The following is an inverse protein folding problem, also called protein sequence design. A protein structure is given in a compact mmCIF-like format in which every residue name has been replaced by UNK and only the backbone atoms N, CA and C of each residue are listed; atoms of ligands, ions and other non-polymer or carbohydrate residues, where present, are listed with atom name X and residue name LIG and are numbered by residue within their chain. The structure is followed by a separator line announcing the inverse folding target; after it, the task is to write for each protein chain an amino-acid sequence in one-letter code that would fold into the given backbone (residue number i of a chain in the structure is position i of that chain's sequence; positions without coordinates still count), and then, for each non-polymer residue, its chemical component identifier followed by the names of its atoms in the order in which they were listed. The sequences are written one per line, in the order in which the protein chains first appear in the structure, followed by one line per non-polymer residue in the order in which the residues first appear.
data_IF_544406993281
#
_entry.id   IF_544406993281
#
_cell.length_a   1.000
_cell.length_b   1.000
_cell.length_c   1.000
_cell.angle_alpha   90.00
_cell.angle_beta   90.00
_cell.angle_gamma   90.00
#
_symmetry.space_group_name_H-M   'P 1'
#
loop_
_entity.id
_entity.type
_entity.pdbx_description
1 polymer ?
#
# COMPACT_ATOMS: atom_id res chain seq x y z
N UNK A 1 5.55 -2.69 -14.12
CA UNK A 1 5.73 -1.88 -12.99
C UNK A 1 6.82 -1.45 -13.15
N UNK A 2 7.63 -0.73 -13.86
CA UNK A 2 8.45 0.47 -13.71
C UNK A 2 9.09 0.85 -13.11
N UNK A 3 9.68 -0.10 -11.60
CA UNK A 3 10.24 -0.08 -10.47
C UNK A 3 11.32 -0.01 -10.16
N UNK A 4 12.25 0.10 -9.46
CA UNK A 4 13.53 0.01 -8.93
C UNK A 4 13.17 -1.72 -8.30
N UNK A 5 13.82 -2.80 -8.84
CA UNK A 5 13.61 -4.04 -7.79
C UNK A 5 14.48 -3.91 -6.45
N UNK A 6 15.47 -3.33 -6.52
CA UNK A 6 16.24 -3.04 -4.82
C UNK A 6 15.22 -2.62 -4.19
N UNK A 7 14.14 -1.68 -4.33
CA UNK A 7 13.22 -1.18 -3.16
C UNK A 7 12.20 -2.39 -3.32
N UNK A 8 12.05 -3.32 -3.86
CA UNK A 8 10.44 -4.45 -3.78
C UNK A 8 10.84 -4.57 -2.70
N UNK A 9 10.32 -5.94 -1.90
CA UNK A 9 10.13 -6.69 -1.37
C UNK A 9 10.54 -7.82 -1.49
N UNK A 10 11.81 -8.64 -1.54
CA UNK A 10 11.73 -9.76 -1.99
C UNK A 10 11.64 -10.81 -1.11
N UNK A 11 11.05 -11.81 -1.88
CA UNK A 11 10.54 -12.92 -0.65
C UNK A 11 11.49 -13.90 -1.20
N UNK A 12 12.30 -14.10 0.27
CA UNK A 12 13.33 -15.48 -0.12
C UNK A 12 13.26 -16.95 0.10
N UNK A 13 13.99 -17.16 -1.11
CA UNK A 13 13.34 -18.56 -1.77
C UNK A 13 13.47 -19.81 -0.36
N UNK A 14 14.26 -19.26 0.42
CA UNK A 14 14.61 -20.25 2.16
C UNK A 14 13.05 -20.36 2.75
N UNK A 15 12.39 -19.31 2.92
CA UNK A 15 11.29 -18.86 3.41
C UNK A 15 10.35 -19.45 2.57
N UNK A 16 10.33 -19.00 1.59
CA UNK A 16 9.24 -19.50 0.41
C UNK A 16 8.74 -20.15 -0.47
N UNK A 17 9.81 -20.70 -0.95
CA UNK A 17 9.94 -22.08 -2.18
C UNK A 17 9.78 -21.45 -3.06
N UNK A 18 10.16 -20.06 -3.69
CA UNK A 18 9.67 -19.47 -5.48
C UNK A 18 10.60 -19.31 -6.14
N UNK A 19 11.61 -19.43 -5.75
CA UNK A 19 13.03 -19.09 -6.64
C UNK A 19 13.74 -17.48 -5.99
N UNK A 20 14.88 -17.68 -6.46
CA UNK A 20 15.72 -15.99 -5.80
C UNK A 20 15.36 -14.58 -6.41
N UNK A 21 14.03 -15.18 -7.43
CA UNK A 21 13.86 -13.77 -7.95
C UNK A 21 12.24 -13.74 -7.79
N UNK A 22 11.56 -13.86 -6.44
CA UNK A 22 10.50 -13.56 -5.60
C UNK A 22 10.19 -12.12 -5.20
N UNK A 23 9.32 -11.39 -5.67
CA UNK A 23 8.63 -10.14 -5.32
C UNK A 23 7.63 -9.94 -4.93
N UNK A 24 7.29 -9.40 -3.39
CA UNK A 24 5.78 -9.59 -3.16
C UNK A 24 4.96 -8.09 -3.83
N UNK A 25 3.84 -8.56 -4.34
CA UNK A 25 2.91 -7.59 -5.21
C UNK A 25 1.58 -7.75 -4.97
N UNK A 26 0.77 -7.06 -5.35
CA UNK A 26 -1.14 -7.10 -4.77
C UNK A 26 -1.15 -6.16 -5.98
N UNK A 27 -2.36 -6.79 -6.33
CA UNK A 27 -3.25 -6.18 -7.48
C UNK A 27 -3.86 -5.37 -7.16
N UNK A 28 -4.01 -4.07 -8.35
CA UNK A 28 -4.38 -3.09 -8.26
C UNK A 28 -5.50 -2.56 -7.88
N UNK A 29 -6.56 -3.39 -8.50
CA UNK A 29 -7.81 -3.78 -8.66
C UNK A 29 -8.79 -4.33 -7.07
N UNK A 30 -7.61 -5.10 -6.26
CA UNK A 30 -7.47 -5.04 -4.81
C UNK A 30 -7.38 -4.61 -4.12
N UNK A 31 -6.49 -3.30 -4.54
CA UNK A 31 -6.15 -2.49 -3.53
C UNK A 31 -6.80 -1.04 -3.61
N UNK A 32 -8.07 -1.44 -5.04
CA UNK A 32 -9.04 0.11 -4.85
C UNK A 32 -10.13 -0.18 -4.32
N UNK A 33 -10.76 -1.80 -4.19
CA UNK A 33 -11.49 -2.46 -3.46
C UNK A 33 -11.23 -1.94 -1.61
N UNK A 34 -9.89 -2.67 -1.61
CA UNK A 34 -9.56 -2.11 -0.35
C UNK A 34 -10.00 -0.08 0.28
N UNK A 35 -9.42 0.69 -0.65
CA UNK A 35 -9.96 1.69 -0.51
C UNK A 35 -11.57 1.91 -0.02
N UNK A 36 -12.09 1.32 -0.94
CA UNK A 36 -13.37 1.65 -1.25
C UNK A 36 -14.36 0.83 -0.16
N UNK A 37 -13.73 -0.11 0.91
CA UNK A 37 -14.14 -0.45 1.48
C UNK A 37 -13.56 0.32 2.79
N UNK A 38 -12.27 0.40 2.75
CA UNK A 38 -12.22 1.32 3.99
C UNK A 38 -12.35 3.13 4.14
N UNK A 39 -13.07 3.79 3.19
CA UNK A 39 -13.98 4.57 3.12
C UNK A 39 -15.63 4.43 3.13
N UNK A 40 -16.13 3.30 2.84
CA UNK A 40 -17.45 2.65 3.78
C UNK A 40 -17.03 2.75 5.13
N UNK A 41 -15.78 2.25 5.65
CA UNK A 41 -15.95 2.08 6.97
C UNK A 41 -15.64 3.07 7.77
N UNK A 42 -15.28 4.25 6.97
CA UNK A 42 -15.00 5.53 7.53
C UNK A 42 -16.19 6.61 7.79
N UNK A 43 -17.34 6.34 6.49
CA UNK A 43 -18.61 6.54 6.78
C UNK A 43 -19.47 6.15 7.68
N UNK A 44 -19.53 4.92 7.98
CA UNK A 44 -19.95 4.20 8.87
C UNK A 44 -19.46 3.68 10.14
N UNK A 45 -18.53 4.99 10.50
CA UNK A 45 -17.64 4.28 11.65
C UNK A 45 -18.46 4.19 13.15
N UNK A 46 -19.82 5.16 13.20
CA UNK A 46 -20.89 4.17 14.18
C UNK A 46 -21.21 3.21 14.26
N UNK A 47 -21.20 2.57 12.97
CA UNK A 47 -22.03 1.06 12.90
C UNK A 47 -20.76 0.19 13.28
N UNK A 48 -19.65 0.54 13.18
CA UNK A 48 -18.21 -0.10 12.85
C UNK A 48 -17.46 -0.17 14.03
N UNK A 49 -18.14 0.62 15.31
CA UNK A 49 -17.73 0.85 16.66
C UNK A 49 -15.91 1.99 16.62
N UNK A 50 -16.15 2.55 15.39
CA UNK A 50 -15.42 3.65 15.73
C UNK A 50 -16.04 4.99 15.88
N UNK A 51 -16.11 5.55 16.15
CA UNK A 51 -16.76 6.93 16.85
C UNK A 51 -16.87 8.00 15.87
N UNK A 52 -18.49 8.10 15.56
CA UNK A 52 -19.12 9.05 15.38
C UNK A 52 -20.85 8.77 16.20
N UNK A 53 -21.66 9.74 17.00
CA UNK A 53 -22.42 9.71 17.82
C UNK A 53 -23.61 9.28 17.02
N UNK A 54 -24.68 8.38 17.75
CA UNK A 54 -26.06 8.16 17.21
C UNK A 54 -26.56 8.10 15.91
N UNK A 55 -26.87 7.10 15.34
CA UNK A 55 -27.57 6.63 14.46
C UNK A 55 -29.18 6.12 14.68
N UNK A 56 -30.12 7.05 15.16
CA UNK A 56 -32.25 6.28 15.01
C UNK A 56 -32.62 6.67 13.93
N UNK A 57 -31.86 6.96 13.21
CA UNK A 57 -33.23 7.31 12.20
C UNK A 57 -32.02 6.95 10.49
N UNK A 58 -32.09 6.20 9.88
CA UNK A 58 -31.24 5.83 8.48
C UNK A 58 -31.87 6.74 7.39
N UNK A 59 -30.64 7.96 7.41
CA UNK A 59 -31.03 9.42 6.71
C UNK A 59 -30.95 8.85 4.84
N UNK A 60 -31.43 9.68 4.26
CA UNK A 60 -31.25 9.98 2.91
C UNK A 60 -29.88 9.59 2.13
N UNK A 61 -29.23 10.72 3.47
CA UNK A 61 -27.88 10.44 3.16
C UNK A 61 -27.00 8.91 3.30
N UNK A 62 -27.28 8.26 3.80
CA UNK A 62 -26.71 6.47 4.25
C UNK A 62 -27.40 5.88 2.69
N UNK A 63 -28.50 5.93 2.52
CA UNK A 63 -28.78 5.61 0.92
C UNK A 63 -28.08 5.78 -0.28
N UNK A 64 -28.10 7.00 -0.12
CA UNK A 64 -27.29 8.04 -1.25
C UNK A 64 -25.48 7.39 -1.28
N UNK A 65 -24.61 7.36 -0.04
CA UNK A 65 -23.26 7.09 0.07
C UNK A 65 -23.28 5.16 -0.09
N UNK A 66 -24.65 4.70 0.42
CA UNK A 66 -24.00 3.66 0.33
C UNK A 66 -24.84 2.92 -1.70
N UNK A 67 -25.54 3.24 -2.05
CA UNK A 67 -25.53 3.31 -3.86
C UNK A 67 -24.19 3.90 -4.49
N UNK A 68 -23.85 4.81 -4.12
CA UNK A 68 -22.70 5.67 -4.45
C UNK A 68 -21.40 4.63 -4.51
N UNK A 69 -20.90 3.90 -3.59
CA UNK A 69 -20.28 2.54 -2.96
C UNK A 69 -20.53 1.55 -4.01
N UNK A 70 -21.75 0.87 -4.14
CA UNK A 70 -22.04 -0.30 -4.81
C UNK A 70 -21.94 0.38 -6.34
N UNK A 71 -21.98 1.09 -7.01
CA UNK A 71 -21.48 1.95 -8.41
C UNK A 71 -20.35 2.13 -8.63
N UNK A 72 -19.52 2.46 -7.77
CA UNK A 72 -18.15 2.39 -8.08
C UNK A 72 -17.23 1.14 -7.61
N UNK A 73 -18.15 0.24 -6.76
CA UNK A 73 -17.42 -1.07 -6.28
C UNK A 73 -17.58 -1.69 -8.11
N UNK A 74 -19.43 -1.68 -8.51
CA UNK A 74 -19.14 -2.30 -9.97
C UNK A 74 -17.80 -1.51 -10.70
N UNK A 75 -18.32 -0.16 -10.78
CA UNK A 75 -17.33 0.44 -12.16
C UNK A 75 -15.52 0.14 -11.93
N UNK A 76 -15.21 -0.50 -10.99
CA UNK A 76 -13.95 -0.70 -10.17
C UNK A 76 -13.75 -2.68 -10.79
N UNK A 77 -15.31 -3.08 -10.71
CA UNK A 77 -15.24 -4.59 -10.92
C UNK A 77 -15.02 -4.97 -12.40
N UNK A 78 -15.69 -3.82 -13.38
CA UNK A 78 -16.55 -4.05 -14.37
C UNK A 78 -14.93 -3.66 -15.45
N UNK A 79 -13.89 -2.64 -14.93
CA UNK A 79 -13.32 -2.01 -15.32
C UNK A 79 -11.43 -2.70 -15.31
N UNK A 80 -11.51 -3.52 -14.01
CA UNK A 80 -10.47 -4.30 -13.31
C UNK A 80 -9.25 -4.37 -13.99
N UNK A 81 -8.54 -2.87 -13.15
CA UNK A 81 -6.97 -2.73 -13.23
C UNK A 81 -6.32 -4.04 -12.75
N UNK A 82 -5.37 -4.79 -13.47
CA UNK A 82 -4.96 -6.42 -13.28
C UNK A 82 -3.63 -5.64 -13.09
N UNK A 83 -3.10 -4.43 -13.29
CA UNK A 83 -1.24 -4.37 -12.86
C UNK A 83 -1.03 -4.34 -11.77
N UNK A 84 0.03 -4.48 -11.43
CA UNK A 84 0.65 -5.70 -9.90
C UNK A 84 1.08 -3.61 -8.99
N UNK A 85 0.94 -4.33 -7.99
CA UNK A 85 1.24 -2.76 -6.95
C UNK A 85 2.13 -3.44 -6.17
N UNK A 86 3.39 -3.29 -6.41
CA UNK A 86 4.94 -4.22 -5.68
C UNK A 86 4.59 -3.60 -3.98
N UNK A 87 5.06 -4.18 -3.36
CA UNK A 87 5.36 -3.76 -1.52
C UNK A 87 6.99 -3.72 -1.78
N UNK A 88 7.37 -2.32 -1.07
CA UNK A 88 8.49 -2.05 -0.96
C UNK A 88 8.60 -1.71 0.44
N UNK A 89 9.41 -2.21 0.59
CA UNK A 89 10.53 -1.39 2.18
C UNK A 89 10.65 -0.02 2.64
N UNK A 90 9.95 0.60 3.54
CA UNK A 90 9.78 1.84 3.81
C UNK A 90 10.48 2.38 5.25
N UNK A 91 11.28 3.38 5.29
CA UNK A 91 11.66 3.48 6.70
C UNK A 91 10.68 3.40 7.91
N UNK A 92 9.49 3.93 8.01
CA UNK A 92 8.66 4.07 9.11
C UNK A 92 7.66 2.78 9.27
N UNK A 93 7.93 1.58 8.53
CA UNK A 93 6.85 0.72 8.64
C UNK A 93 7.79 -0.99 8.60
N UNK A 94 6.99 -1.65 10.14
CA UNK A 94 7.23 -2.79 10.55
C UNK A 94 7.12 -3.71 8.97
N UNK A 95 6.44 -3.40 7.95
CA UNK A 95 6.44 -4.66 7.04
C UNK A 95 6.18 -4.08 5.56
N UNK A 96 6.31 -4.43 4.34
CA UNK A 96 6.34 -3.91 3.34
C UNK A 96 4.86 -2.88 3.03
N UNK A 97 5.09 -1.69 1.90
CA UNK A 97 3.95 -1.09 2.28
C UNK A 97 4.22 -0.92 0.59
N UNK A 98 2.23 -0.53 0.04
CA UNK A 98 2.00 -0.64 -1.75
C UNK A 98 2.52 0.62 -2.28
N UNK A 99 3.46 0.26 -3.23
CA UNK A 99 3.55 1.65 -4.31
C UNK A 99 3.01 1.52 -5.37
N UNK A 100 1.74 2.73 -5.34
CA UNK A 100 0.81 2.85 -5.95
C UNK A 100 0.99 3.52 -7.60
N UNK A 101 1.66 4.01 -7.62
CA UNK A 101 2.49 4.48 -8.75
C UNK A 101 2.87 3.87 -10.20
N UNK A 102 1.89 3.32 -10.68
CA UNK A 102 2.34 1.83 -11.74
C UNK A 102 1.61 1.87 -12.71
N UNK A 103 2.11 1.71 -13.80
CA UNK A 103 1.75 1.86 -14.76
C UNK A 103 0.61 0.88 -15.52
N UNK A 104 -0.39 1.23 -16.32
CA UNK A 104 -1.94 0.67 -16.19
C UNK A 104 -2.68 -0.01 -17.83
N UNK A 105 -2.78 -1.13 -17.74
CA UNK A 105 -3.41 -1.53 -18.87
C UNK A 105 -4.94 -2.44 -18.47
N UNK A 106 -5.60 -2.97 -19.38
CA UNK A 106 -6.80 -3.33 -19.46
C UNK A 106 -7.41 -5.07 -19.80
N UNK A 107 -8.22 -5.45 -18.82
CA UNK A 107 -7.96 -6.86 -19.28
C UNK A 107 -9.73 -7.71 -18.59
N UNK A 108 -9.71 -9.08 -18.52
CA UNK A 108 -10.96 -9.56 -18.07
C UNK A 108 -10.86 -10.80 -16.56
N UNK A 109 -11.90 -9.60 -15.80
CA UNK A 109 -11.48 -9.83 -14.40
C UNK A 109 -12.08 -11.03 -13.47
N UNK A 110 -12.98 -11.80 -13.96
CA UNK A 110 -13.52 -12.86 -13.37
C UNK A 110 -12.30 -14.08 -13.47
N UNK A 111 -11.64 -14.52 -14.55
CA UNK A 111 -10.52 -14.98 -14.88
C UNK A 111 -9.71 -15.33 -14.23
N UNK A 112 -9.29 -13.48 -13.87
CA UNK A 112 -8.05 -13.40 -13.17
C UNK A 112 -8.63 -13.68 -11.64
N UNK A 113 -9.70 -13.30 -10.80
CA UNK A 113 -10.32 -13.67 -9.49
C UNK A 113 -9.98 -14.87 -9.04
N UNK A 114 -10.28 -15.74 -10.04
CA UNK A 114 -10.18 -17.37 -9.78
C UNK A 114 -8.43 -17.81 -9.93
N UNK A 115 -7.75 -17.27 -10.67
CA UNK A 115 -6.40 -17.63 -10.65
C UNK A 115 -5.69 -17.09 -9.60
N UNK A 116 -5.94 -15.83 -9.20
CA UNK A 116 -5.66 -15.58 -7.88
C UNK A 116 -5.82 -15.78 -6.49
N UNK A 117 -6.97 -16.26 -6.19
CA UNK A 117 -7.09 -17.71 -5.08
C UNK A 117 -6.57 -18.48 -5.25
N UNK A 118 -6.26 -19.31 -5.87
CA UNK A 118 -5.85 -20.68 -6.68
C UNK A 118 -3.95 -20.09 -6.38
N UNK A 119 -3.52 -18.45 -6.43
CA UNK A 119 -1.82 -18.65 -6.73
C UNK A 119 -1.72 -17.69 -5.59
N UNK A 120 -2.33 -17.56 -4.68
CA UNK A 120 -1.94 -16.02 -3.18
C UNK A 120 -1.17 -16.84 -2.47
N UNK A 121 -0.22 -16.31 -2.01
CA UNK A 121 0.71 -16.63 -0.65
C UNK A 121 -0.36 -16.89 0.45
N UNK A 122 0.09 -17.30 1.33
CA UNK A 122 -0.27 -17.56 2.59
C UNK A 122 0.08 -16.40 3.38
N UNK A 123 -1.35 -16.00 3.74
CA UNK A 123 -1.22 -14.75 4.61
C UNK A 123 -0.53 -14.66 6.26
N UNK A 124 -0.70 -16.27 6.75
CA UNK A 124 -0.28 -16.09 8.29
C UNK A 124 1.03 -16.22 8.09
N UNK A 125 1.28 -17.48 6.94
CA UNK A 125 3.16 -16.97 7.21
C UNK A 125 3.64 -15.61 6.63
N UNK A 126 2.82 -14.58 5.45
CA UNK A 126 3.49 -13.65 5.62
C UNK A 126 3.46 -12.57 6.45
N UNK A 127 2.73 -12.69 7.46
CA UNK A 127 2.81 -12.11 8.86
C UNK A 127 4.21 -12.33 9.43
N UNK A 128 4.27 -13.86 9.95
CA UNK A 128 5.35 -14.23 10.91
C UNK A 128 6.88 -13.83 9.81
N UNK A 129 7.13 -13.78 8.19
CA UNK A 129 8.12 -14.05 8.05
C UNK A 129 8.41 -12.92 7.05
N UNK A 130 7.53 -11.71 7.18
CA UNK A 130 7.96 -10.55 6.48
C UNK A 130 7.71 -9.16 7.51
N UNK A 131 8.18 -9.13 8.31
CA UNK A 131 8.31 -8.26 9.72
C UNK A 131 9.93 -7.57 9.31
N UNK A 132 9.84 -6.49 9.03
CA UNK A 132 11.29 -5.66 8.85
C UNK A 132 11.93 -6.03 10.44
N UNK A 133 13.04 -6.92 9.98
CA UNK A 133 14.62 -7.45 10.93
C UNK A 133 14.73 -6.07 10.96
N UNK A 134 15.53 -5.65 12.99
CA UNK A 134 16.16 -4.68 13.58
C UNK A 134 17.00 -4.04 12.66
N UNK A 135 17.33 -2.68 12.75
CA UNK A 135 18.78 -2.36 12.49
C UNK A 135 18.85 -1.77 10.75
N UNK A 136 20.17 -0.85 10.27
CA UNK A 136 20.32 -0.57 9.19
C UNK A 136 20.67 -1.69 8.17
N UNK A 137 19.86 -1.85 7.24
CA UNK A 137 20.11 -3.36 6.49
C UNK A 137 21.04 -2.86 5.40
N UNK A 138 22.68 -4.00 5.56
CA UNK A 138 23.08 -3.64 3.89
C UNK A 138 22.31 -4.46 2.59
N UNK A 139 22.37 -3.67 1.54
CA UNK A 139 21.57 -3.62 0.45
C UNK A 139 19.77 -4.08 0.58
N UNK A 140 19.35 -3.42 1.13
CA UNK A 140 17.46 -3.42 1.30
C UNK A 140 17.43 -1.26 1.10
N UNK A 141 16.99 -1.07 -0.32
CA UNK A 141 16.86 0.26 -0.40
C UNK A 141 15.60 0.69 0.21
N UNK A 142 15.47 1.54 1.06
CA UNK A 142 14.00 1.73 2.00
C UNK A 142 13.78 3.30 1.32
N UNK A 143 12.51 3.31 1.28
CA UNK A 143 11.65 4.18 0.49
C UNK A 143 11.33 5.48 1.78
N UNK A 144 11.07 6.56 2.17
CA UNK A 144 10.96 7.56 2.61
C UNK A 144 9.15 7.53 3.09
N UNK A 145 8.06 7.47 4.11
CA UNK A 145 7.24 7.85 4.60
C UNK A 145 6.65 9.53 3.71
N UNK A 146 5.33 9.10 3.22
CA UNK A 146 4.65 10.67 2.74
C UNK A 146 4.69 11.43 4.13
N UNK A 147 4.92 12.81 3.53
CA UNK A 147 5.10 13.79 4.76
C UNK A 147 3.76 13.74 5.37
N UNK A 148 2.32 13.57 5.65
CA UNK A 148 1.68 13.73 5.96
C UNK A 148 1.36 12.42 6.80
N UNK A 149 2.37 11.11 7.06
CA UNK A 149 2.21 9.89 7.50
C UNK A 149 3.11 10.60 8.64
N UNK A 150 3.93 11.12 8.62
CA UNK A 150 5.21 11.99 9.89
C UNK A 150 4.31 12.55 10.72
N UNK A 151 3.33 13.22 10.17
CA UNK A 151 2.01 14.63 11.12
C UNK A 151 0.86 13.48 12.04
N UNK A 152 0.61 12.43 10.81
CA UNK A 152 -0.42 11.76 11.55
C UNK A 152 -0.35 11.31 12.99
N UNK A 153 1.34 10.43 12.73
CA UNK A 153 1.74 9.94 13.97
C UNK A 153 2.52 10.58 14.89
N UNK A 154 2.98 12.20 14.41
CA UNK A 154 3.40 12.49 15.57
C UNK A 154 4.99 12.56 15.46
N UNK A 155 5.75 11.92 14.28
CA UNK A 155 7.12 11.68 14.13
C UNK A 155 7.91 12.70 13.88
N UNK A 156 9.18 12.75 13.78
CA UNK A 156 10.23 13.58 13.15
C UNK A 156 9.93 13.28 11.85
N UNK A 157 9.86 14.31 10.93
CA UNK A 157 9.39 14.26 9.38
C UNK A 157 11.37 14.49 9.13
N UNK A 158 12.14 13.44 8.61
CA UNK A 158 13.13 13.05 7.94
C UNK A 158 13.41 13.09 6.40
N UNK A 159 12.29 13.50 5.69
CA UNK A 159 12.27 14.17 4.33
C UNK A 159 12.67 15.22 4.12
N UNK A 160 12.64 16.85 5.26
CA UNK A 160 13.00 17.95 5.10
C UNK A 160 14.39 18.02 5.97
N UNK A 161 14.93 17.17 6.09
CA UNK A 161 16.30 16.78 6.46
C UNK A 161 17.25 16.98 5.73
N UNK A 162 18.07 17.84 5.94
CA UNK A 162 19.22 17.92 4.67
C UNK A 162 20.28 16.83 4.75
N UNK A 163 20.68 16.54 4.05
CA UNK A 163 21.75 14.50 3.88
C UNK A 163 22.68 14.92 2.99
N UNK A 164 23.68 14.15 3.08
CA UNK A 164 24.85 14.23 1.72
C UNK A 164 24.55 13.56 0.43
N UNK A 165 24.56 14.30 -0.59
CA UNK A 165 24.47 13.51 -1.95
C UNK A 165 23.95 12.12 -1.89
N UNK A 166 22.57 11.55 -2.55
CA UNK A 166 22.86 10.35 -2.29
C UNK A 166 21.54 9.79 -1.25
N UNK A 167 21.13 10.50 -0.36
CA UNK A 167 20.06 10.35 0.29
C UNK A 167 18.83 10.80 0.22
N UNK A 168 18.20 9.91 0.59
CA UNK A 168 16.52 10.69 0.60
C UNK A 168 16.50 12.20 1.59
N UNK A 169 16.39 13.09 1.15
CA UNK A 169 15.94 14.47 1.70
C UNK A 169 16.82 15.69 0.97
N UNK A 170 16.37 16.96 1.61
CA UNK A 170 17.14 18.06 0.48
C UNK A 170 18.26 17.94 0.22
N UNK A 171 19.09 18.54 -0.41
CA UNK A 171 20.31 17.90 -1.31
C UNK A 171 21.23 18.68 -0.05
N UNK A 172 22.32 18.95 0.44
CA UNK A 172 22.84 20.11 0.88
C UNK A 172 23.74 20.48 0.12
N UNK A 173 23.16 21.98 -0.37
CA UNK A 173 24.06 22.47 -1.25
C UNK A 173 25.14 22.52 -0.62
N UNK A 174 26.51 22.31 -1.10
CA UNK A 174 27.65 22.53 -0.97
C UNK A 174 28.46 23.52 -1.39
N UNK A 175 27.33 24.60 -1.78
CA UNK A 175 28.08 26.03 -2.32
C UNK A 175 27.60 26.94 -1.26
N UNK A 176 27.61 26.91 -0.01
CA UNK A 176 27.34 28.46 0.58
C UNK A 176 28.87 29.35 0.46
N UNK A 177 29.06 29.66 -0.86
CA UNK A 177 29.73 30.81 -0.58
C UNK A 177 29.73 31.60 -1.59
N UNK A 178 27.78 32.05 -1.36
CA UNK A 178 27.65 33.55 -1.56
C UNK A 178 26.80 34.04 -0.48
#
# INVERSE_FOLDING_TARGET
MGKDYTTVAKLEDKDWGLGDNAYAAIFDVYHQLHCLNSLRKVVYGGYYNMSQARADKVMQRELHMNHCFDILLQSIQCSGNLDMIPLVWMYTQAYPFADMSINKKCHNFDKFTDWRRENSIDMDKYVEVMKQPEGDKPGIKQLPAADKYYEYWGYDNPNHKPVSEGGLGLPLDQDSNL
#
